data_IF_195891658811
#
_entry.id   IF_195891658811
#
_cell.length_a   1.000
_cell.length_b   1.000
_cell.length_c   1.000
_cell.angle_alpha   90.00
_cell.angle_beta   90.00
_cell.angle_gamma   90.00
#
_symmetry.space_group_name_H-M   'P 1'
#
loop_
_entity.id
_entity.type
_entity.pdbx_description
1 polymer ?
#
# COMPACT_ATOMS: atom_id res chain seq x y z
N UNK A 1 -10.15 -6.31 0.63
CA UNK A 1 -10.08 -5.14 2.04
C UNK A 1 -9.10 -4.35 1.43
N UNK A 2 -8.98 -3.13 1.34
CA UNK A 2 -7.65 -2.06 0.90
C UNK A 2 -7.53 -1.57 2.11
N UNK A 3 -6.23 -1.73 2.83
CA UNK A 3 -6.01 -1.13 3.89
C UNK A 3 -4.56 -0.37 4.04
N UNK A 4 -4.21 0.52 4.70
CA UNK A 4 -2.66 1.13 5.24
C UNK A 4 -2.33 0.82 6.54
N UNK A 5 -0.96 0.21 6.85
CA UNK A 5 -0.77 -0.07 7.48
C UNK A 5 0.62 0.26 8.01
N UNK A 6 0.51 1.00 9.24
CA UNK A 6 2.01 2.27 9.48
C UNK A 6 2.71 1.34 10.61
N UNK A 7 4.35 1.38 10.51
CA UNK A 7 5.48 0.78 10.99
C UNK A 7 6.05 2.04 11.98
N UNK A 8 5.77 2.17 13.23
CA UNK A 8 6.86 3.46 13.84
C UNK A 8 7.96 2.83 13.61
N UNK A 9 9.06 3.65 13.27
CA UNK A 9 10.79 3.79 13.17
C UNK A 9 11.34 4.90 14.15
N UNK A 10 12.45 4.47 14.74
CA UNK A 10 13.56 5.53 15.37
C UNK A 10 14.51 6.16 14.16
N UNK A 11 14.81 5.25 13.19
CA UNK A 11 15.91 5.36 12.82
C UNK A 11 15.50 6.19 10.90
N UNK A 12 16.16 6.27 10.49
CA UNK A 12 16.59 6.98 9.03
C UNK A 12 16.60 6.09 7.79
N UNK A 13 16.84 5.08 8.34
CA UNK A 13 18.02 4.07 7.08
C UNK A 13 16.66 3.04 6.85
N UNK A 14 15.95 2.75 7.48
CA UNK A 14 15.01 1.75 6.77
C UNK A 14 13.75 2.02 5.91
N UNK A 15 13.95 1.45 4.62
CA UNK A 15 13.50 1.49 3.53
C UNK A 15 11.98 2.46 3.55
N UNK A 16 11.77 3.62 2.97
CA UNK A 16 10.37 4.28 3.22
C UNK A 16 10.25 4.98 4.50
N UNK A 17 11.02 5.14 5.69
CA UNK A 17 11.06 5.66 6.61
C UNK A 17 10.76 7.02 6.22
N UNK A 18 9.91 8.08 7.09
CA UNK A 18 9.95 9.26 6.48
C UNK A 18 8.41 9.91 8.06
N UNK A 19 8.79 10.99 7.73
CA UNK A 19 7.91 11.74 8.90
C UNK A 19 6.53 12.20 8.23
N UNK A 20 5.82 11.37 8.15
CA UNK A 20 4.06 10.98 7.91
C UNK A 20 3.28 10.66 8.55
N UNK A 21 2.26 10.80 8.03
CA UNK A 21 1.19 10.21 9.19
C UNK A 21 0.93 8.74 9.77
N UNK A 22 0.70 8.48 10.40
CA UNK A 22 1.17 7.17 11.32
C UNK A 22 0.10 6.73 11.93
N UNK A 23 -0.69 5.87 11.19
CA UNK A 23 -2.14 5.44 11.53
C UNK A 23 -2.16 4.53 13.13
N UNK A 24 -1.08 4.15 13.71
CA UNK A 24 -0.83 3.27 14.38
C UNK A 24 -0.50 4.48 15.52
N UNK A 25 -0.09 5.42 15.45
CA UNK A 25 -0.33 6.15 16.23
C UNK A 25 -0.97 7.49 16.88
N UNK A 26 -1.71 7.52 15.66
CA UNK A 26 -2.99 8.46 15.33
C UNK A 26 -1.65 10.06 14.69
N UNK A 27 -1.45 10.14 14.69
CA UNK A 27 -0.48 11.28 14.63
C UNK A 27 0.79 11.10 12.95
N UNK A 28 0.99 12.13 13.06
CA UNK A 28 2.64 12.71 12.02
C UNK A 28 3.34 11.72 12.91
N UNK A 29 4.43 11.11 12.57
CA UNK A 29 5.62 10.90 13.53
C UNK A 29 6.50 9.86 11.83
N UNK A 30 7.40 9.34 12.82
CA UNK A 30 8.77 8.76 12.29
C UNK A 30 8.00 7.15 11.86
N UNK A 31 7.92 6.94 10.54
CA UNK A 31 7.15 5.62 10.10
C UNK A 31 7.46 5.16 8.77
N UNK A 32 6.82 3.35 8.87
CA UNK A 32 6.91 3.50 7.24
C UNK A 32 5.50 2.82 6.73
N UNK A 33 4.97 2.92 5.69
CA UNK A 33 3.60 3.05 5.77
C UNK A 33 3.54 1.93 4.14
N UNK A 34 2.78 0.97 4.48
CA UNK A 34 2.23 -0.31 3.85
C UNK A 34 1.27 -0.50 3.10
N UNK A 35 1.08 -0.10 1.99
CA UNK A 35 -0.32 -0.54 1.47
C UNK A 35 -0.55 -1.70 1.26
N UNK A 36 -2.20 -2.14 2.08
CA UNK A 36 -2.12 -3.92 1.98
C UNK A 36 -3.59 -4.12 1.60
N UNK A 37 -3.84 -5.07 0.79
CA UNK A 37 -5.09 -5.79 0.19
C UNK A 37 -4.86 -6.90 1.13
N UNK A 38 -6.75 -7.35 1.65
CA UNK A 38 -7.36 -8.49 2.59
C UNK A 38 -8.36 -9.27 2.15
N UNK A 39 -7.99 -10.39 2.02
CA UNK A 39 -9.34 -11.03 2.05
C UNK A 39 -9.84 -11.34 3.12
N UNK A 40 -11.67 -10.84 3.26
CA UNK A 40 -12.76 -10.98 4.03
C UNK A 40 -13.74 -11.72 3.86
N UNK A 41 -14.03 -13.05 4.51
CA UNK A 41 -15.84 -13.92 4.00
C UNK A 41 -15.09 -14.68 5.37
N UNK A 42 -16.98 -15.49 5.37
CA UNK A 42 -16.47 -16.52 6.05
C UNK A 42 -16.09 -16.46 7.59
N UNK A 43 -15.86 -15.27 7.99
CA UNK A 43 -14.89 -15.44 9.16
C UNK A 43 -13.54 -15.03 9.09
N UNK A 44 -13.27 -15.35 8.24
CA UNK A 44 -11.24 -15.59 7.80
C UNK A 44 -11.09 -13.21 7.36
N UNK A 45 -9.82 -13.43 7.78
CA UNK A 45 -9.50 -11.78 7.38
C UNK A 45 -7.89 -12.79 6.73
N UNK A 46 -7.38 -12.66 5.72
CA UNK A 46 -6.13 -13.29 5.10
C UNK A 46 -5.78 -11.76 4.02
N UNK A 47 -4.07 -11.83 4.80
CA UNK A 47 -3.76 -11.01 3.78
C UNK A 47 -3.51 -11.78 2.39
N UNK A 48 -3.65 -10.73 1.48
CA UNK A 48 -3.39 -11.55 0.25
C UNK A 48 -1.96 -10.54 -0.24
N UNK A 49 -1.60 -9.33 -0.23
CA UNK A 49 -0.50 -8.12 -0.99
C UNK A 49 -0.45 -7.40 0.33
N UNK A 50 1.13 -6.82 -0.46
CA UNK A 50 1.47 -5.47 0.03
C UNK A 50 2.60 -5.41 -0.17
N UNK A 51 2.58 -3.63 -0.29
CA UNK A 51 3.96 -3.64 -0.85
C UNK A 51 4.08 -1.90 -0.02
N UNK A 52 5.01 -1.30 0.32
CA UNK A 52 5.68 -0.32 1.29
C UNK A 52 5.66 0.89 -0.20
N UNK A 53 4.91 2.39 0.73
CA UNK A 53 5.00 3.12 -0.16
C UNK A 53 6.15 4.22 0.07
N UNK A 54 7.21 4.73 -0.61
CA UNK A 54 8.30 5.47 -0.66
C UNK A 54 7.74 6.81 -1.24
N UNK A 55 7.80 7.75 0.25
CA UNK A 55 7.46 9.51 -0.13
C UNK A 55 8.10 9.84 -0.77
N UNK A 56 8.08 10.96 -1.02
CA UNK A 56 8.91 11.89 -2.12
C UNK A 56 10.48 12.32 -1.44
N UNK A 57 10.69 11.55 -0.24
CA UNK A 57 11.55 12.09 0.53
C UNK A 57 12.76 11.30 0.28
N UNK A 58 12.33 9.69 -0.51
CA UNK A 58 12.89 8.71 -0.79
C UNK A 58 13.01 8.70 -2.58
N UNK A 59 11.95 8.67 -3.07
CA UNK A 59 11.92 8.80 -4.64
C UNK A 59 12.49 9.97 -4.77
N UNK A 60 13.08 11.22 -4.17
CA UNK A 60 13.64 12.29 -5.27
C UNK A 60 15.30 11.80 -4.40
N UNK A 61 15.66 11.13 -3.82
CA UNK A 61 16.83 10.72 -3.86
C UNK A 61 17.15 9.25 -4.27
N UNK A 62 17.91 9.43 -5.09
CA UNK A 62 18.32 8.16 -5.83
C UNK A 62 19.28 6.93 -5.40
N UNK A 63 19.83 8.24 -4.49
CA UNK A 63 21.49 7.66 -4.15
C UNK A 63 20.72 6.84 -2.40
N UNK A 64 20.56 7.28 -2.12
CA UNK A 64 19.69 6.59 -1.13
C UNK A 64 18.71 5.41 -1.19
N UNK A 65 18.03 5.81 -2.03
CA UNK A 65 17.04 4.18 -2.73
C UNK A 65 17.86 3.11 -2.59
N UNK A 66 19.15 3.57 -3.65
CA UNK A 66 20.26 2.43 -3.83
C UNK A 66 20.82 2.19 -2.57
N UNK A 67 21.00 2.63 -1.71
CA UNK A 67 22.15 2.38 -0.37
C UNK A 67 21.50 1.19 0.33
N UNK A 68 20.25 1.81 0.34
CA UNK A 68 19.22 0.66 1.16
C UNK A 68 18.64 -0.67 0.60
N UNK A 69 19.14 -0.37 -0.82
CA UNK A 69 18.57 -1.95 -1.51
C UNK A 69 17.89 -2.31 -2.24
N UNK A 70 16.87 -1.05 -2.60
CA UNK A 70 15.92 -0.71 -3.55
C UNK A 70 16.03 -1.03 -4.87
N UNK A 71 15.73 -1.79 -5.39
CA UNK A 71 15.60 -2.12 -7.24
C UNK A 71 15.06 -1.03 -7.69
N UNK A 72 15.99 -1.16 -8.62
CA UNK A 72 16.04 0.05 -9.73
C UNK A 72 14.75 0.40 -10.46
N UNK A 73 13.95 -0.70 -10.60
CA UNK A 73 12.95 -0.88 -10.83
C UNK A 73 11.45 0.33 -9.75
N UNK A 74 11.66 -0.16 -9.20
CA UNK A 74 10.91 -0.06 -7.87
C UNK A 74 11.46 1.02 -7.33
N UNK A 75 12.42 2.06 -7.93
CA UNK A 75 12.67 3.73 -8.09
C UNK A 75 11.56 4.61 -8.09
N UNK A 76 10.69 4.35 -7.78
CA UNK A 76 10.00 5.55 -8.43
C UNK A 76 8.54 5.76 -7.82
N UNK A 77 8.24 7.17 -7.72
CA UNK A 77 6.86 7.71 -6.87
C UNK A 77 5.91 7.44 -7.26
N UNK A 78 5.31 6.53 -6.69
CA UNK A 78 3.56 6.22 -6.96
C UNK A 78 2.77 6.75 -5.84
N UNK A 79 1.78 7.42 -5.68
CA UNK A 79 0.33 7.58 -4.84
C UNK A 79 0.34 6.23 -3.98
N UNK A 80 -0.46 6.41 -3.22
CA UNK A 80 -0.80 5.00 -2.40
C UNK A 80 -1.72 3.93 -2.86
N UNK A 81 -3.08 4.75 -3.98
CA UNK A 81 -3.84 4.32 -4.49
C UNK A 81 -3.44 3.53 -5.55
N UNK A 82 -2.13 4.56 -6.24
CA UNK A 82 -1.50 3.39 -8.17
C UNK A 82 -1.32 2.45 -7.42
N UNK A 83 -0.39 2.28 -5.99
CA UNK A 83 0.08 1.17 -5.74
C UNK A 83 -1.35 0.24 -5.09
N UNK A 84 -2.25 0.60 -5.09
CA UNK A 84 -3.27 -0.57 -4.59
C UNK A 84 -3.92 -1.33 -5.91
N UNK A 85 -3.99 -0.13 -6.83
CA UNK A 85 -4.19 -0.76 -8.26
C UNK A 85 -3.64 -1.71 -9.22
N UNK A 86 -2.58 -1.34 -8.86
CA UNK A 86 -1.33 -2.31 -9.12
C UNK A 86 -0.49 -3.37 -8.89
N UNK A 87 -1.49 -3.66 -7.39
CA UNK A 87 -1.51 -4.86 -6.43
C UNK A 87 -2.76 -5.71 -6.81
N UNK A 88 -3.44 -4.71 -7.32
CA UNK A 88 -5.06 -5.24 -7.50
C UNK A 88 -4.66 -6.19 -9.17
N UNK A 89 -4.50 -5.83 -10.06
CA UNK A 89 -3.93 -6.27 -11.29
C UNK A 89 -3.67 -7.22 -11.00
N UNK A 90 -2.28 -7.40 -10.20
CA UNK A 90 -1.67 -8.11 -10.20
C UNK A 90 -2.39 -9.76 -9.26
N UNK A 91 -2.92 -9.30 -8.96
CA UNK A 91 -3.43 -10.60 -7.99
C UNK A 91 -4.98 -11.01 -8.49
N UNK A 92 -5.59 -10.51 -9.20
CA UNK A 92 -7.11 -10.56 -10.26
C UNK A 92 -6.29 -11.88 -10.69
N UNK A 93 -6.01 -12.45 -11.09
CA UNK A 93 -5.94 -13.57 -12.05
C UNK A 93 -6.10 -14.91 -10.82
N UNK A 94 -5.75 -14.79 -9.83
CA UNK A 94 -5.77 -15.34 -9.17
C UNK A 94 -6.55 -15.60 -7.33
N UNK A 95 -7.38 -14.72 -7.69
CA UNK A 95 -8.29 -14.22 -6.72
C UNK A 95 -9.82 -15.14 -7.27
N UNK A 96 -10.16 -15.96 -6.07
CA UNK A 96 -11.30 -16.36 -5.92
C UNK A 96 -12.60 -15.10 -6.74
N UNK A 97 -14.11 -15.89 -6.49
CA UNK A 97 -14.94 -14.68 -6.66
C UNK A 97 -14.70 -14.16 -6.02
N UNK A 98 -15.31 -12.32 -5.97
CA UNK A 98 -15.72 -11.66 -4.38
C UNK A 98 -16.99 -10.38 -5.19
N UNK A 99 -17.62 -10.27 -4.07
CA UNK A 99 -18.51 -8.89 -4.36
C UNK A 99 -18.38 -8.06 -4.57
N UNK A 100 -17.16 -7.55 -3.48
CA UNK A 100 -17.13 -5.86 -3.31
C UNK A 100 -15.43 -5.59 -3.27
N UNK A 101 -15.03 -4.59 -3.32
CA UNK A 101 -14.03 -4.16 -2.70
C UNK A 101 -14.06 -2.97 -1.74
N UNK A 102 -13.95 -3.00 -0.78
CA UNK A 102 -13.76 -1.97 0.06
C UNK A 102 -12.47 -1.59 0.78
N UNK A 103 -12.37 -0.13 0.75
CA UNK A 103 -11.40 0.58 0.75
C UNK A 103 -11.20 1.45 2.27
N UNK A 104 -10.52 1.48 2.84
CA UNK A 104 -10.53 2.61 3.97
C UNK A 104 -10.64 4.28 3.76
N UNK A 105 -11.24 4.89 4.42
CA UNK A 105 -11.57 6.35 4.05
C UNK A 105 -10.39 6.98 3.89
N UNK A 106 -9.48 6.78 4.29
CA UNK A 106 -7.92 7.52 4.18
C UNK A 106 -7.48 7.57 2.27
N UNK A 107 -8.09 6.47 1.76
CA UNK A 107 -7.74 6.40 0.04
C UNK A 107 -9.01 7.80 -0.36
N UNK A 108 -10.13 7.99 -0.25
CA UNK A 108 -10.72 8.59 -0.69
C UNK A 108 -11.38 8.30 -1.96
N UNK A 109 -10.42 8.04 -2.72
CA UNK A 109 -10.87 7.35 -4.07
C UNK A 109 -11.41 6.21 -3.97
N UNK A 110 -12.53 5.99 -4.79
CA UNK A 110 -13.35 5.02 -5.09
C UNK A 110 -12.49 4.25 -6.38
N UNK A 111 -12.13 2.91 -6.39
CA UNK A 111 -11.51 2.38 -7.28
C UNK A 111 -12.32 2.25 -8.43
N UNK A 112 -11.86 2.02 -9.55
CA UNK A 112 -12.49 1.84 -10.26
C UNK A 112 -13.40 0.34 -10.38
N UNK A 113 -14.68 -0.08 -10.94
CA UNK A 113 -14.89 -0.99 -10.87
C UNK A 113 -13.88 -2.24 -10.85
N UNK A 114 -13.45 -2.37 -11.11
CA UNK A 114 -11.90 -3.41 -10.85
C UNK A 114 -12.51 -4.07 -12.40
N UNK A 115 -12.76 -3.54 -13.44
CA UNK A 115 -12.99 -4.55 -14.59
C UNK A 115 -14.18 -4.83 -14.32
N UNK A 116 -15.10 -3.99 -13.81
CA UNK A 116 -17.02 -4.66 -14.34
C UNK A 116 -16.57 -5.81 -13.01
N UNK A 117 -15.88 -6.55 -13.13
CA UNK A 117 -15.59 -7.89 -12.50
C UNK A 117 -16.75 -7.90 -11.54
N UNK A 118 -17.66 -6.95 -11.05
CA UNK A 118 -18.95 -6.85 -10.08
C UNK A 118 -18.06 -6.63 -8.72
N UNK A 119 -16.55 -6.25 -8.83
CA UNK A 119 -16.04 -5.72 -7.86
C UNK A 119 -16.07 -4.85 -7.35
N UNK A 120 -16.91 -3.83 -7.92
CA UNK A 120 -17.68 -2.50 -7.94
C UNK A 120 -18.47 -2.95 -6.34
N UNK A 121 -18.56 -4.00 -6.15
CA UNK A 121 -20.22 -4.53 -5.70
C UNK A 121 -20.70 -3.48 -5.39
#
# INVERSE_FOLDING_TARGET
MLDDTSLPKQGRHSVGVARQYCGALGKIANCQSVVTWHWMGAGLHWPLAAELYLPAAWTDDPARMTQAGVPVEAQRFREKWRIALDLLDEMKPQLPSYRAIVCDAGYGIILPDAGGAGATG
#
